data_IF_655042553913
#
_entry.id   IF_655042553913
#
_cell.length_a   1.000
_cell.length_b   1.000
_cell.length_c   1.000
_cell.angle_alpha   90.00
_cell.angle_beta   90.00
_cell.angle_gamma   90.00
#
_symmetry.space_group_name_H-M   'P 1'
#
loop_
_entity.id
_entity.type
_entity.pdbx_description
1 polymer ?
#
# COMPACT_ATOMS: atom_id res chain seq x y z
N UNK A 1 2.94 21.76 -16.99
CA UNK A 1 2.69 20.98 -16.32
C UNK A 1 3.44 20.21 -15.44
N UNK A 2 3.01 19.85 -14.12
CA UNK A 2 4.03 19.83 -12.86
C UNK A 2 3.72 18.22 -12.18
N UNK A 3 5.13 18.00 -12.25
CA UNK A 3 5.18 16.40 -11.81
C UNK A 3 6.10 16.42 -10.57
N UNK A 4 5.99 17.34 -9.75
CA UNK A 4 6.70 17.02 -8.50
C UNK A 4 5.40 16.73 -7.49
N UNK A 5 5.87 15.73 -6.42
CA UNK A 5 4.49 15.14 -5.68
C UNK A 5 4.38 16.46 -4.71
N UNK A 6 3.30 16.43 -4.18
CA UNK A 6 3.15 17.69 -3.13
C UNK A 6 4.01 17.15 -1.75
N UNK A 7 3.89 18.33 -1.10
CA UNK A 7 5.06 18.07 0.39
C UNK A 7 4.45 17.20 1.49
N UNK A 8 3.20 17.06 1.46
CA UNK A 8 2.07 15.42 2.26
C UNK A 8 2.09 14.32 1.23
N UNK A 9 2.22 14.03 0.14
CA UNK A 9 2.78 13.35 -0.95
C UNK A 9 3.96 12.15 -0.53
N UNK A 10 5.17 13.88 -0.33
CA UNK A 10 6.58 13.34 -0.20
C UNK A 10 6.68 12.65 1.43
N UNK A 11 5.92 13.34 2.20
CA UNK A 11 6.12 12.50 3.52
C UNK A 11 4.98 11.65 3.76
N UNK A 12 4.06 11.18 3.05
CA UNK A 12 3.75 10.12 2.96
C UNK A 12 4.40 8.81 2.32
N UNK A 13 4.83 8.82 0.83
CA UNK A 13 5.97 8.55 0.68
C UNK A 13 6.79 7.93 1.63
N UNK A 14 7.36 8.86 2.09
CA UNK A 14 8.69 8.67 3.09
C UNK A 14 8.25 7.51 3.65
N UNK A 15 7.19 8.01 4.66
CA UNK A 15 6.58 6.83 5.83
C UNK A 15 6.32 5.63 5.51
N UNK A 16 5.15 5.42 4.04
CA UNK A 16 5.16 4.02 3.61
C UNK A 16 6.39 3.39 3.38
N UNK A 17 7.34 4.15 2.56
CA UNK A 17 8.86 3.30 2.18
C UNK A 17 9.75 2.91 4.00
N UNK A 18 9.76 3.43 4.90
CA UNK A 18 10.40 3.08 6.30
C UNK A 18 9.76 2.14 6.34
N UNK A 19 8.19 1.98 6.65
CA UNK A 19 6.62 1.14 6.47
C UNK A 19 7.19 -0.35 5.99
N UNK A 20 7.45 0.08 4.93
CA UNK A 20 7.75 -1.60 3.98
C UNK A 20 8.88 -1.89 4.16
N UNK A 21 9.97 -1.39 4.34
CA UNK A 21 11.55 -1.65 4.82
C UNK A 21 11.45 -2.32 5.88
N UNK A 22 11.12 -2.00 7.09
CA UNK A 22 11.08 -2.25 8.34
C UNK A 22 10.02 -3.54 8.42
N UNK A 23 8.60 -3.80 7.87
CA UNK A 23 7.95 -4.35 7.79
C UNK A 23 8.02 -5.89 7.01
N UNK A 24 8.21 -5.56 5.98
CA UNK A 24 8.18 -6.02 4.35
C UNK A 24 9.26 -6.65 3.76
N UNK A 25 10.21 -5.95 4.03
CA UNK A 25 11.77 -6.61 3.40
C UNK A 25 11.88 -7.97 3.81
N UNK A 26 12.25 -8.13 5.06
CA UNK A 26 12.79 -9.51 5.68
C UNK A 26 11.04 -10.73 5.12
N UNK A 27 11.73 -11.99 4.93
CA UNK A 27 10.54 -12.93 4.15
C UNK A 27 9.86 -12.76 2.54
N UNK A 28 10.64 -11.46 1.86
CA UNK A 28 9.33 -10.80 0.86
C UNK A 28 9.79 -12.17 -0.18
N UNK A 29 10.99 -12.57 -0.48
CA UNK A 29 11.17 -13.78 -1.22
C UNK A 29 9.85 -15.29 -0.88
N UNK A 30 10.03 -15.79 0.31
CA UNK A 30 9.39 -16.65 1.01
C UNK A 30 7.51 -16.25 0.09
N UNK A 31 7.46 -14.43 0.67
CA UNK A 31 5.78 -14.61 0.29
C UNK A 31 5.78 -14.44 -1.14
N UNK A 32 6.82 -14.06 -2.17
CA UNK A 32 6.21 -14.13 -3.20
C UNK A 32 6.36 -15.21 -3.53
N UNK A 33 6.82 -16.44 -3.01
CA UNK A 33 6.57 -18.20 -3.85
C UNK A 33 5.36 -18.46 -3.19
N UNK A 34 4.74 -18.13 -1.71
CA UNK A 34 3.57 -18.93 -1.29
C UNK A 34 2.55 -18.21 -2.26
N UNK A 35 1.61 -19.42 -2.13
CA UNK A 35 0.07 -19.87 -2.65
C UNK A 35 -0.72 -19.25 -2.60
N UNK A 36 -0.69 -18.87 -0.78
CA UNK A 36 -1.70 -18.37 0.16
C UNK A 36 -1.79 -16.80 0.03
N UNK A 37 -3.16 -16.20 0.20
CA UNK A 37 -3.27 -14.75 0.90
C UNK A 37 -2.40 -14.58 1.81
N UNK A 38 -1.67 -13.41 1.87
CA UNK A 38 -0.99 -12.71 2.96
C UNK A 38 -1.65 -11.71 3.68
N UNK A 39 -2.88 -12.71 4.74
CA UNK A 39 -3.49 -11.92 5.45
C UNK A 39 -3.29 -11.58 6.62
N UNK A 40 -1.60 -11.93 7.35
CA UNK A 40 -1.19 -11.22 8.09
C UNK A 40 -1.05 -9.93 7.70
N UNK A 41 -0.28 -9.89 6.36
CA UNK A 41 -0.08 -8.63 5.83
C UNK A 41 -1.17 -7.63 5.54
N UNK A 42 -2.37 -8.15 5.30
CA UNK A 42 -3.48 -7.23 4.96
C UNK A 42 -4.09 -6.77 6.21
N UNK A 43 -3.79 -7.60 7.53
CA UNK A 43 -3.99 -6.71 8.90
C UNK A 43 -3.35 -5.99 9.03
N UNK A 44 -1.65 -6.10 8.97
CA UNK A 44 -0.95 -5.37 9.62
C UNK A 44 -0.80 -3.85 9.05
N UNK A 45 -1.52 -4.06 7.38
CA UNK A 45 -1.61 -2.77 6.36
C UNK A 45 -2.98 -1.92 6.84
N UNK A 46 -4.09 -2.93 7.33
CA UNK A 46 -5.28 -2.21 7.72
C UNK A 46 -4.99 -1.55 9.22
N UNK A 47 -4.33 -1.93 10.06
CA UNK A 47 -3.62 -1.10 11.35
C UNK A 47 -2.88 -0.27 11.01
N UNK A 48 -2.32 0.12 10.03
CA UNK A 48 -1.75 1.15 9.62
C UNK A 48 -2.35 2.33 8.65
N UNK A 49 -3.31 2.32 8.25
CA UNK A 49 -4.29 2.87 7.15
C UNK A 49 -4.07 2.73 5.80
N UNK A 50 -2.92 2.03 5.75
CA UNK A 50 -2.76 1.62 3.83
C UNK A 50 -3.97 0.55 3.14
N UNK A 51 -5.08 0.50 4.02
CA UNK A 51 -6.11 -0.33 3.08
C UNK A 51 -7.41 1.16 3.06
N UNK A 52 -8.10 0.82 2.05
CA UNK A 52 -9.40 1.81 1.58
C UNK A 52 -8.95 3.34 1.10
N UNK A 53 -7.18 3.56 0.70
CA UNK A 53 -6.65 4.74 0.72
C UNK A 53 -7.69 5.55 -0.22
N UNK A 54 -8.48 5.37 -0.90
CA UNK A 54 -9.26 5.96 -1.82
C UNK A 54 -10.83 5.93 -1.25
N UNK A 55 -11.21 4.90 -0.12
CA UNK A 55 -12.53 5.22 0.26
C UNK A 55 -12.58 6.58 1.18
N UNK A 56 -14.14 7.04 0.74
CA UNK A 56 -14.13 8.26 1.68
C UNK A 56 -14.26 8.15 3.06
N UNK A 57 -13.75 8.72 4.16
CA UNK A 57 -13.59 8.73 5.24
C UNK A 57 -14.92 8.48 6.13
N UNK A 58 -16.21 8.92 5.65
CA UNK A 58 -17.62 8.67 5.62
C UNK A 58 -18.26 7.16 5.58
N UNK A 59 -17.53 6.40 5.03
CA UNK A 59 -17.67 5.03 4.76
C UNK A 59 -16.38 4.20 5.01
N UNK A 60 -15.79 4.88 5.91
CA UNK A 60 -14.35 4.18 7.44
C UNK A 60 -13.29 3.84 6.06
N UNK A 61 -12.72 4.93 4.94
CA UNK A 61 -11.31 4.96 4.37
C UNK A 61 -10.72 5.95 4.76
N UNK A 62 -9.81 6.17 3.85
CA UNK A 62 -8.69 7.41 4.48
C UNK A 62 -8.92 8.35 3.35
N UNK A 63 -9.96 8.85 2.79
CA UNK A 63 -10.51 10.03 1.60
C UNK A 63 -8.97 10.51 1.03
N UNK A 64 -7.84 9.68 0.32
CA UNK A 64 -6.69 9.66 -0.51
C UNK A 64 -7.55 9.57 -1.52
N UNK A 65 -5.84 10.46 -2.27
CA UNK A 65 -6.28 10.23 -3.98
C UNK A 65 -5.75 8.96 -4.36
N UNK A 66 -5.99 8.89 -5.85
CA UNK A 66 -5.38 7.55 -6.56
C UNK A 66 -3.93 7.90 -6.64
N UNK A 67 -3.06 9.05 -6.87
CA UNK A 67 -1.87 9.40 -6.57
C UNK A 67 -1.24 8.80 -5.29
N UNK A 68 -2.03 9.18 -4.30
CA UNK A 68 -1.43 8.60 -2.96
C UNK A 68 -1.69 7.24 -3.07
N UNK A 69 -2.38 5.89 -3.18
CA UNK A 69 -2.69 4.49 -3.09
C UNK A 69 -1.71 4.58 -4.24
N UNK A 70 -1.20 4.78 -5.10
CA UNK A 70 0.00 4.41 -6.40
C UNK A 70 1.27 4.84 -5.55
N UNK A 71 1.66 5.68 -4.86
CA UNK A 71 2.88 6.21 -4.23
C UNK A 71 2.78 5.08 -3.24
N UNK A 72 1.83 4.82 -2.40
CA UNK A 72 2.09 3.60 -1.31
C UNK A 72 2.26 2.70 -1.84
N UNK A 73 1.44 1.93 -3.01
CA UNK A 73 1.52 0.61 -3.79
C UNK A 73 3.29 0.67 -4.36
N UNK A 74 3.95 1.86 -4.51
CA UNK A 74 5.40 1.89 -5.57
C UNK A 74 5.78 1.62 -4.88
N UNK A 75 6.38 2.32 -3.07
CA UNK A 75 7.19 2.30 -1.67
C UNK A 75 7.08 0.67 -1.27
N UNK A 76 5.80 0.01 -1.00
CA UNK A 76 5.57 -0.99 -0.60
C UNK A 76 6.41 -2.21 -1.88
N UNK A 77 6.06 -2.34 -2.57
CA UNK A 77 6.41 -2.92 -4.01
C UNK A 77 8.52 -2.54 -4.11
N UNK A 78 8.61 -1.45 -3.90
CA UNK A 78 10.37 -1.79 -4.07
C UNK A 78 10.96 -2.50 -2.81
N UNK A 79 10.05 -2.97 -1.53
CA UNK A 79 10.73 -4.22 -0.96
C UNK A 79 9.68 -5.56 -0.72
N UNK A 80 8.70 -5.24 -1.11
CA UNK A 80 7.95 -7.05 -1.27
C UNK A 80 6.75 -6.89 -2.26
N UNK A 81 6.71 -6.61 -3.53
CA UNK A 81 6.05 -6.64 -4.47
C UNK A 81 4.58 -7.86 -4.06
N UNK A 82 4.63 -8.91 -3.48
CA UNK A 82 3.46 -10.10 -3.09
C UNK A 82 2.65 -8.57 -2.27
N UNK A 83 3.26 -8.04 -1.15
CA UNK A 83 2.41 -7.45 -0.08
C UNK A 83 1.97 -6.19 -0.86
N UNK A 84 2.15 -5.25 -2.05
CA UNK A 84 1.67 -4.90 -2.21
C UNK A 84 0.57 -4.89 -3.28
N UNK A 85 0.30 -5.77 -3.69
CA UNK A 85 -0.77 -6.12 -4.47
C UNK A 85 -1.86 -6.37 -3.30
N UNK A 86 -1.90 -6.57 -2.05
CA UNK A 86 -2.58 -6.27 -0.38
C UNK A 86 -3.44 -4.80 -0.78
N UNK A 87 -2.17 -4.03 -1.10
CA UNK A 87 -2.84 -2.35 -0.94
C UNK A 87 -3.91 -1.93 -1.94
N UNK A 88 -3.27 -2.75 -3.37
CA UNK A 88 -4.08 -2.42 -4.57
C UNK A 88 -5.49 -3.29 -4.76
N UNK A 89 -5.68 -4.40 -4.11
CA UNK A 89 -7.18 -4.81 -4.01
C UNK A 89 -7.69 -4.09 -2.90
N UNK A 90 -7.23 -3.47 -1.73
CA UNK A 90 -7.97 -2.78 -0.50
C UNK A 90 -8.31 -1.32 -1.16
N UNK A 91 -7.41 -0.97 -2.28
CA UNK A 91 -7.74 0.59 -2.67
C UNK A 91 -8.26 1.13 -3.70
N UNK A 92 -8.70 -0.24 -4.81
CA UNK A 92 -8.86 -0.18 -5.87
C UNK A 92 -10.34 -0.96 -6.44
N UNK A 93 -10.67 -1.87 -5.03
CA UNK A 93 -11.43 -3.23 -5.57
C UNK A 93 -11.47 -4.17 -6.35
N UNK A 94 -11.96 -5.12 -6.84
CA UNK A 94 -11.82 -5.99 -7.86
C UNK A 94 -11.80 -5.15 -9.19
N UNK A 95 -10.51 -4.83 -9.68
CA UNK A 95 -10.22 -5.18 -10.88
C UNK A 95 -10.05 -6.32 -11.39
N UNK A 96 -10.21 -7.31 -11.51
CA UNK A 96 -10.44 -8.15 -12.01
C UNK A 96 -11.20 -7.85 -13.72
N UNK A 97 -10.17 -7.33 -14.02
CA UNK A 97 -10.62 -7.96 -15.91
C UNK A 97 -10.45 -9.24 -16.13
#
# INVERSE_FOLDING_TARGET
MNFELTEEQRLFQDAVRAFARDNLAEGALERAHQGEYPRDVAKLMAENGLLGITIPEEDGGQGGSLMDAVIAIQEVAMHCPRSADVIQAGSFGAIRV
#
